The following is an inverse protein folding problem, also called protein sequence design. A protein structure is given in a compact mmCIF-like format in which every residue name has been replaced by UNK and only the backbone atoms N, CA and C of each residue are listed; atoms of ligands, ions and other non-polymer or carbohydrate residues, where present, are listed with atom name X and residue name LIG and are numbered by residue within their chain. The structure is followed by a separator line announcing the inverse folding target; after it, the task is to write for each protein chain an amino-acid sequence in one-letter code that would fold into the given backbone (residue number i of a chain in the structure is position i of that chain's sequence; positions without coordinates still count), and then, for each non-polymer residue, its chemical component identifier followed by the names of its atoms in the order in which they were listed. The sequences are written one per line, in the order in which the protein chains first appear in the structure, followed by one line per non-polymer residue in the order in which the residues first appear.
data_IF_720102799954
#
_entry.id   IF_720102799954
#
_cell.length_a   1.000
_cell.length_b   1.000
_cell.length_c   1.000
_cell.angle_alpha   90.00
_cell.angle_beta   90.00
_cell.angle_gamma   90.00
#
_symmetry.space_group_name_H-M   'P 1'
#
loop_
_entity.id
_entity.type
_entity.pdbx_description
1 polymer ?
#
# COMPACT_ATOMS: atom_id res chain seq x y z
N UNK A 1 -5.66 29.13 -9.90
CA UNK A 1 -6.49 28.33 -11.04
C UNK A 1 -5.31 27.48 -11.91
N UNK A 2 -4.28 27.01 -11.46
CA UNK A 2 -3.28 26.14 -11.97
C UNK A 2 -2.95 25.08 -11.39
N UNK A 3 -2.86 23.90 -11.64
CA UNK A 3 -2.49 22.40 -11.14
C UNK A 3 -1.14 22.64 -10.25
N UNK A 4 -1.31 22.52 -9.01
CA UNK A 4 -0.09 22.63 -8.08
C UNK A 4 1.20 21.99 -8.03
N UNK A 5 0.92 20.02 -9.43
CA UNK A 5 1.80 19.59 -9.59
C UNK A 5 2.89 19.94 -10.73
N UNK A 6 2.13 20.35 -11.80
CA UNK A 6 2.81 20.96 -12.98
C UNK A 6 2.18 21.90 -13.48
N UNK A 7 1.73 22.84 -12.99
CA UNK A 7 1.21 24.43 -13.71
C UNK A 7 0.11 24.77 -14.78
N UNK A 8 -0.14 23.19 -15.19
CA UNK A 8 -1.02 23.31 -16.42
C UNK A 8 -2.63 23.94 -15.95
N UNK A 9 -3.32 24.89 -16.99
CA UNK A 9 -4.11 25.62 -16.63
C UNK A 9 -4.90 25.10 -16.51
N UNK A 10 -6.67 25.22 -15.99
CA UNK A 10 -7.59 24.58 -15.76
C UNK A 10 -8.34 24.05 -17.40
N UNK A 11 -8.06 24.59 -18.55
CA UNK A 11 -8.69 24.42 -19.45
C UNK A 11 -8.36 23.09 -20.04
N UNK A 12 -6.87 22.47 -19.52
CA UNK A 12 -6.31 20.99 -19.67
C UNK A 12 -7.49 20.02 -19.57
N UNK A 13 -8.29 20.52 -18.37
CA UNK A 13 -8.82 19.25 -17.53
C UNK A 13 -10.47 19.30 -17.95
N UNK A 14 -10.79 17.67 -17.97
CA UNK A 14 -11.90 18.00 -18.31
C UNK A 14 -12.68 17.21 -16.83
N UNK A 15 -14.14 17.31 -16.93
CA UNK A 15 -14.74 16.97 -15.44
C UNK A 15 -15.02 15.07 -15.82
N UNK A 16 -15.02 14.58 -14.32
CA UNK A 16 -14.96 13.37 -14.84
C UNK A 16 -16.94 13.24 -14.62
N UNK A 17 -17.17 11.83 -15.36
CA UNK A 17 -18.70 11.54 -14.86
C UNK A 17 -18.83 11.11 -13.52
N UNK A 18 -19.97 11.22 -13.06
CA UNK A 18 -20.01 11.55 -11.40
C UNK A 18 -19.74 9.99 -11.10
N UNK A 19 -19.98 8.96 -11.69
CA UNK A 19 -19.78 7.23 -11.26
C UNK A 19 -18.44 7.18 -11.19
N UNK A 20 -17.61 7.52 -12.39
CA UNK A 20 -15.73 7.69 -12.44
C UNK A 20 -15.39 8.26 -10.84
N UNK A 21 -16.01 9.63 -10.55
CA UNK A 21 -15.87 10.25 -9.32
C UNK A 21 -15.78 9.33 -8.57
N UNK A 22 -16.90 8.96 -7.97
CA UNK A 22 -17.33 8.20 -6.84
C UNK A 22 -16.23 6.61 -6.50
N UNK A 23 -16.30 6.00 -7.64
CA UNK A 23 -15.23 4.98 -8.01
C UNK A 23 -14.20 5.26 -7.83
N UNK A 24 -13.20 6.37 -8.20
CA UNK A 24 -11.38 6.52 -7.65
C UNK A 24 -11.68 7.33 -6.15
N UNK A 25 -12.91 7.77 -5.52
CA UNK A 25 -13.12 8.16 -4.32
C UNK A 25 -12.58 6.96 -3.12
N UNK A 26 -13.40 5.99 -4.25
CA UNK A 26 -13.56 5.02 -2.96
C UNK A 26 -12.62 4.33 -2.82
N UNK A 27 -12.31 4.27 -3.95
CA UNK A 27 -10.13 3.27 -4.11
C UNK A 27 -9.61 4.46 -3.32
N UNK A 28 -9.38 5.60 -3.27
CA UNK A 28 -8.21 6.48 -2.56
C UNK A 28 -8.42 6.03 -1.11
N UNK A 29 -9.73 5.65 -0.44
CA UNK A 29 -10.12 5.03 0.91
C UNK A 29 -9.20 4.18 1.20
N UNK A 30 -9.52 3.17 0.17
CA UNK A 30 -8.76 1.38 0.17
C UNK A 30 -7.19 1.27 -0.17
N UNK A 31 -7.00 2.47 -0.96
CA UNK A 31 -5.72 2.38 -1.23
C UNK A 31 -4.53 3.41 -0.02
N UNK A 32 -5.46 4.12 0.71
CA UNK A 32 -4.29 4.36 2.34
C UNK A 32 -4.44 3.15 3.03
N UNK A 33 -5.83 2.56 3.41
CA UNK A 33 -5.69 1.42 3.84
C UNK A 33 -4.56 0.21 3.56
N UNK A 34 -4.26 0.08 2.27
CA UNK A 34 -2.95 -0.33 1.81
C UNK A 34 -2.01 0.00 2.27
N UNK A 35 -1.83 1.23 2.01
CA UNK A 35 -0.67 2.36 2.85
C UNK A 35 -0.61 1.70 4.14
N UNK A 36 -1.55 1.99 4.93
CA UNK A 36 -1.55 1.93 6.24
C UNK A 36 -1.23 0.50 6.76
N UNK A 37 -1.73 -0.58 5.94
CA UNK A 37 -1.45 -1.86 6.16
C UNK A 37 0.05 -2.35 5.81
N UNK A 38 0.58 -1.53 5.15
CA UNK A 38 1.81 -1.77 4.54
C UNK A 38 3.08 -1.11 5.31
N UNK A 39 2.85 -0.14 6.24
CA UNK A 39 3.12 0.45 7.19
C UNK A 39 3.22 -0.88 8.73
N UNK A 40 1.90 -1.44 9.05
CA UNK A 40 2.20 -1.77 9.88
C UNK A 40 2.92 -3.62 9.64
N UNK A 41 3.44 -4.05 8.49
CA UNK A 41 3.65 -4.65 7.87
C UNK A 41 5.25 -4.94 7.91
N UNK A 42 5.44 -3.40 7.77
CA UNK A 42 6.98 -2.87 8.02
C UNK A 42 7.65 -2.98 9.64
N UNK A 43 6.68 -2.65 10.21
CA UNK A 43 7.09 -2.51 11.77
C UNK A 43 7.08 -4.27 12.24
N UNK A 44 6.06 -5.32 11.64
CA UNK A 44 6.23 -6.59 11.77
C UNK A 44 7.49 -7.35 11.52
N UNK A 45 8.14 -6.83 9.94
CA UNK A 45 9.68 -7.11 9.53
C UNK A 45 10.68 -6.75 10.50
N UNK A 46 10.61 -5.80 10.64
CA UNK A 46 11.73 -4.81 11.93
C UNK A 46 11.73 -5.59 13.43
N UNK A 47 10.12 -6.36 13.85
CA UNK A 47 10.26 -6.56 15.00
C UNK A 47 10.64 -8.61 14.56
N UNK A 48 10.40 -9.00 13.75
CA UNK A 48 10.64 -10.10 13.14
C UNK A 48 12.39 -10.40 12.18
N UNK A 49 12.71 -9.50 12.17
CA UNK A 49 14.30 -9.51 11.98
C UNK A 49 15.38 -9.10 13.48
N UNK A 50 14.86 -8.53 14.31
CA UNK A 50 15.24 -8.24 15.28
C UNK A 50 15.10 -10.05 16.55
N UNK A 51 14.11 -10.60 16.70
CA UNK A 51 13.94 -11.51 16.64
C UNK A 51 14.88 -13.11 16.33
N UNK A 52 14.66 -12.96 14.71
CA UNK A 52 15.97 -13.70 14.62
C UNK A 52 17.15 -13.10 14.92
N UNK A 53 17.83 -11.87 14.84
CA UNK A 53 18.82 -12.06 15.23
C UNK A 53 19.23 -12.19 16.67
N UNK A 54 18.26 -12.37 17.57
CA UNK A 54 18.39 -12.53 19.12
C UNK A 54 18.66 -14.38 18.72
N UNK A 55 17.38 -14.90 18.17
CA UNK A 55 18.01 -16.36 18.04
C UNK A 55 18.15 -17.52 19.36
N UNK A 56 17.24 -16.89 20.27
CA UNK A 56 17.12 -17.48 22.13
C UNK A 56 16.71 -19.33 21.68
N UNK A 57 15.82 -19.17 20.99
CA UNK A 57 15.87 -20.99 20.78
C UNK A 57 15.47 -21.47 19.29
N UNK A 58 15.40 -22.62 19.29
CA UNK A 58 14.79 -23.25 17.67
C UNK A 58 13.22 -22.62 17.42
N UNK A 59 12.58 -22.49 18.60
CA UNK A 59 11.11 -22.62 18.04
C UNK A 59 10.82 -20.77 18.05
N UNK A 60 11.62 -19.60 18.61
CA UNK A 60 11.61 -18.62 18.80
C UNK A 60 11.90 -18.10 17.66
N UNK A 61 13.17 -18.79 17.10
CA UNK A 61 13.90 -18.84 15.48
C UNK A 61 12.21 -19.03 14.37
N UNK A 62 11.97 -19.78 14.66
CA UNK A 62 10.99 -20.26 13.31
C UNK A 62 9.99 -19.24 13.38
N UNK A 63 9.27 -18.73 14.41
CA UNK A 63 8.11 -18.35 14.77
C UNK A 63 8.38 -16.85 14.20
N UNK A 64 9.26 -16.03 13.87
CA UNK A 64 10.27 -14.74 13.88
C UNK A 64 10.56 -15.15 12.21
N UNK A 65 10.84 -16.31 11.84
CA UNK A 65 11.22 -16.46 10.23
C UNK A 65 9.80 -16.36 9.37
N UNK A 66 8.81 -17.08 10.01
CA UNK A 66 7.37 -17.27 9.62
C UNK A 66 6.81 -15.77 9.66
N UNK A 67 7.09 -15.07 10.74
CA UNK A 67 6.58 -13.86 10.69
C UNK A 67 6.93 -12.79 9.53
N UNK A 68 8.23 -12.91 9.10
CA UNK A 68 8.83 -12.35 8.19
C UNK A 68 8.34 -12.40 6.85
N UNK A 69 8.28 -13.90 6.40
CA UNK A 69 7.92 -14.34 5.38
C UNK A 69 6.42 -14.02 5.01
N UNK A 70 5.24 -14.20 6.11
CA UNK A 70 4.14 -13.84 5.75
C UNK A 70 4.63 -12.33 5.72
N UNK A 71 4.87 -11.34 6.75
CA UNK A 71 4.79 -9.83 6.26
C UNK A 71 5.31 -9.43 5.25
N UNK A 72 6.09 -10.01 4.55
CA UNK A 72 6.88 -9.66 3.50
C UNK A 72 5.84 -9.65 2.18
N UNK A 73 5.30 -10.70 2.30
CA UNK A 73 3.79 -11.71 0.95
C UNK A 73 3.09 -10.72 0.88
N UNK A 74 2.53 -10.27 1.86
CA UNK A 74 0.92 -9.57 2.13
C UNK A 74 1.74 -8.09 1.68
N UNK A 75 2.50 -7.46 1.98
CA UNK A 75 3.03 -5.95 1.93
C UNK A 75 3.32 -6.33 0.46
N UNK A 76 3.53 -7.24 -0.37
CA UNK A 76 3.44 -7.08 -1.70
C UNK A 76 2.13 -7.08 -2.57
N UNK A 77 1.50 -7.85 -1.69
CA UNK A 77 0.19 -8.33 -2.75
C UNK A 77 -0.34 -6.97 -2.15
N UNK A 78 -0.62 -5.88 -1.52
CA UNK A 78 -1.32 -4.89 -1.10
C UNK A 78 -0.41 -3.87 -2.12
N UNK A 79 0.59 -3.77 -2.77
CA UNK A 79 1.49 -3.16 -3.90
C UNK A 79 0.47 -3.19 -4.74
N UNK A 80 0.55 -4.67 -5.30
CA UNK A 80 0.24 -5.46 -6.26
C UNK A 80 -1.27 -4.58 -6.96
N UNK A 81 -1.96 -5.11 -5.71
CA UNK A 81 -3.77 -4.44 -5.56
C UNK A 81 -3.59 -2.88 -6.12
N UNK A 82 -2.77 -2.24 -5.35
CA UNK A 82 -2.65 -0.44 -5.48
C UNK A 82 -2.94 -0.35 -7.11
N UNK A 83 -1.57 -1.19 -8.00
CA UNK A 83 -1.48 -0.63 -8.94
C UNK A 83 -2.54 -1.51 -10.07
N UNK A 84 -2.80 -2.48 -9.45
CA UNK A 84 -4.41 -3.17 -10.21
C UNK A 84 -5.37 -2.25 -10.28
N UNK A 85 -5.77 -1.26 -9.19
CA UNK A 85 -6.48 0.26 -9.06
C UNK A 85 -6.18 1.00 -10.19
N UNK A 86 -4.95 1.35 -10.29
CA UNK A 86 -4.18 2.08 -11.34
C UNK A 86 -4.80 2.05 -12.22
N UNK A 87 -4.05 0.62 -12.75
CA UNK A 87 -4.19 0.03 -14.07
C UNK A 87 -5.89 0.49 -15.12
N UNK A 88 -6.69 0.14 -13.91
CA UNK A 88 -8.32 0.29 -14.55
C UNK A 88 -8.53 1.48 -14.23
N UNK A 89 -8.18 2.62 -14.10
CA UNK A 89 -8.17 3.86 -14.29
C UNK A 89 -8.78 4.17 -12.68
N UNK A 90 -8.40 3.15 -11.47
CA UNK A 90 -9.47 3.88 -9.89
C UNK A 90 -8.22 3.94 -9.36
N UNK A 91 -7.82 5.29 -9.83
CA UNK A 91 -6.68 6.04 -9.26
C UNK A 91 -6.54 7.06 -8.60
N UNK A 92 -6.02 7.32 -7.35
CA UNK A 92 -6.11 7.47 -6.25
C UNK A 92 -5.26 6.72 -5.24
#
# INVERSE_FOLDING_TARGET
EKCPNCGAPREKFEKLSEDKAQLIERSRYTNDLHVSLQRLLQEVLAVAENGIRDNLDPRCLEIFTQAKEMAWTIRQRSKTEVQTHVGKGKWG
#
